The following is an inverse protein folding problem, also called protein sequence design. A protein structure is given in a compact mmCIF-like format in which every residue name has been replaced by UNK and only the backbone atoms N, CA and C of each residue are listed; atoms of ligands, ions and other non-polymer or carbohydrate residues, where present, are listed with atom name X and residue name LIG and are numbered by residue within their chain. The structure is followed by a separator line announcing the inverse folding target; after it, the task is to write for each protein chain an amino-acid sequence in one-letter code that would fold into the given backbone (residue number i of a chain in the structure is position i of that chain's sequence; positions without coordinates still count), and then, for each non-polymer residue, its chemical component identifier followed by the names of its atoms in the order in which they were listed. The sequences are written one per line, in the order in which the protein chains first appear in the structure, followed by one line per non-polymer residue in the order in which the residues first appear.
data_IF_389167679730
#
_entry.id   IF_389167679730
#
_cell.length_a   1.000
_cell.length_b   1.000
_cell.length_c   1.000
_cell.angle_alpha   90.00
_cell.angle_beta   90.00
_cell.angle_gamma   90.00
#
_symmetry.space_group_name_H-M   'P 1'
#
loop_
_entity.id
_entity.type
_entity.pdbx_description
1 polymer ?
#
# COMPACT_ATOMS: atom_id res chain seq x y z
N UNK A 1 14.98 3.04 7.58
CA UNK A 1 14.83 2.57 6.56
C UNK A 1 15.61 1.34 6.35
N UNK A 2 14.21 0.48 5.83
CA UNK A 2 14.27 -1.38 5.52
C UNK A 2 15.54 -0.85 4.15
N UNK A 3 16.90 -1.32 4.09
CA UNK A 3 17.59 -1.50 3.01
C UNK A 3 17.80 -3.17 2.68
N UNK A 4 17.09 -3.75 2.47
CA UNK A 4 17.92 -4.53 0.94
C UNK A 4 18.34 -3.81 0.12
N UNK A 5 19.56 -4.13 0.32
CA UNK A 5 20.60 -3.61 -0.40
C UNK A 5 20.12 -4.18 -2.59
N UNK A 6 19.63 -3.08 -3.24
CA UNK A 6 19.44 -3.71 -4.43
C UNK A 6 20.59 -2.75 -5.03
N UNK A 7 21.47 -3.52 -6.15
CA UNK A 7 22.29 -2.51 -7.23
C UNK A 7 21.58 -1.47 -7.74
N UNK A 8 21.42 0.03 -7.64
CA UNK A 8 21.04 0.14 -8.46
C UNK A 8 21.69 0.52 -9.74
N UNK A 9 21.02 0.28 -11.29
CA UNK A 9 21.80 0.56 -12.26
C UNK A 9 22.37 1.96 -12.60
N UNK A 10 23.27 2.08 -12.96
CA UNK A 10 23.60 3.25 -13.62
C UNK A 10 23.57 3.38 -15.42
N UNK A 11 22.08 4.59 -14.97
CA UNK A 11 22.26 5.01 -16.52
C UNK A 11 23.00 6.00 -16.83
N UNK A 12 23.81 6.15 -17.69
CA UNK A 12 24.66 7.02 -18.55
C UNK A 12 23.96 7.58 -19.46
N UNK A 13 23.82 9.15 -18.31
CA UNK A 13 23.56 10.28 -20.22
C UNK A 13 24.70 11.50 -19.58
N UNK A 14 25.69 11.74 -20.86
CA UNK A 14 26.19 12.72 -20.98
C UNK A 14 26.45 13.91 -20.22
N UNK A 15 27.77 13.81 -19.89
CA UNK A 15 28.24 15.68 -19.71
C UNK A 15 28.53 16.57 -20.77
N UNK A 16 27.92 17.57 -20.50
CA UNK A 16 28.89 18.92 -21.27
C UNK A 16 29.71 19.64 -20.69
N UNK A 17 31.22 19.16 -21.02
CA UNK A 17 32.33 20.34 -20.09
C UNK A 17 31.90 21.79 -19.80
N UNK A 18 33.16 22.09 -19.21
CA UNK A 18 33.88 23.03 -19.22
C UNK A 18 34.92 23.47 -17.51
N UNK A 19 36.10 23.29 -17.80
CA UNK A 19 36.60 24.12 -16.62
C UNK A 19 37.84 23.16 -15.51
N UNK A 20 38.74 23.12 -16.08
CA UNK A 20 40.23 22.50 -14.90
C UNK A 20 40.27 23.59 -14.12
N UNK A 21 41.13 24.15 -12.87
CA UNK A 21 42.42 24.37 -12.23
C UNK A 21 42.08 23.37 -10.82
N UNK A 22 43.75 22.73 -10.89
CA UNK A 22 43.80 22.39 -9.67
C UNK A 22 44.42 23.22 -8.02
N UNK A 23 44.54 22.13 -7.05
CA UNK A 23 44.40 23.27 -6.05
C UNK A 23 45.88 23.36 -5.08
N UNK A 24 45.71 23.98 -4.20
CA UNK A 24 46.79 24.25 -3.27
C UNK A 24 45.88 23.01 -1.66
N UNK A 25 46.88 23.04 -1.03
CA UNK A 25 46.90 22.54 0.22
C UNK A 25 47.13 23.35 1.74
N UNK A 26 46.94 23.05 2.82
CA UNK A 26 46.21 24.24 3.91
C UNK A 26 46.47 24.71 4.97
N UNK A 27 45.58 25.34 5.32
CA UNK A 27 45.68 26.25 6.57
C UNK A 27 44.93 27.15 7.36
N UNK A 28 44.32 27.48 8.58
CA UNK A 28 43.45 28.54 9.02
C UNK A 28 42.61 28.04 9.81
N UNK A 29 42.44 27.65 10.68
CA UNK A 29 41.66 27.81 11.90
C UNK A 29 40.47 28.78 11.69
N UNK A 30 38.97 28.67 11.86
CA UNK A 30 37.91 29.41 11.69
C UNK A 30 36.73 28.53 12.59
N UNK A 31 36.93 28.50 13.64
CA UNK A 31 35.16 27.81 14.45
C UNK A 31 34.04 28.67 14.17
N UNK A 32 32.87 28.67 13.51
CA UNK A 32 31.97 28.79 13.41
C UNK A 32 31.02 27.31 13.66
N UNK A 33 30.68 27.35 14.79
CA UNK A 33 29.49 26.39 15.44
C UNK A 33 28.56 26.62 14.15
N UNK A 34 28.30 25.14 13.91
CA UNK A 34 27.00 25.19 13.45
C UNK A 34 25.81 25.44 14.00
N UNK A 35 24.43 25.70 13.77
CA UNK A 35 23.86 25.84 14.31
C UNK A 35 23.23 24.83 15.05
N UNK A 36 22.82 24.63 16.60
CA UNK A 36 22.81 23.02 17.22
C UNK A 36 21.17 22.67 16.42
N UNK A 37 21.31 21.15 16.37
CA UNK A 37 20.10 20.71 16.01
C UNK A 37 19.34 21.00 16.99
N UNK A 38 18.01 21.26 17.20
CA UNK A 38 17.07 21.79 17.86
C UNK A 38 16.57 20.36 18.17
N UNK A 39 15.73 20.34 19.69
CA UNK A 39 15.27 19.31 20.04
C UNK A 39 14.53 18.40 18.62
N UNK A 40 14.69 17.26 18.17
CA UNK A 40 14.03 16.38 17.86
C UNK A 40 12.23 16.13 18.35
N UNK A 41 11.40 16.52 17.73
CA UNK A 41 10.56 15.94 18.15
C UNK A 41 9.75 14.57 18.21
N UNK A 42 9.35 14.03 19.03
CA UNK A 42 9.50 12.83 19.52
C UNK A 42 8.19 12.67 18.20
N UNK A 43 9.09 11.40 17.51
CA UNK A 43 7.90 10.45 16.95
C UNK A 43 6.92 10.38 17.55
N UNK A 44 5.77 10.51 16.97
CA UNK A 44 4.22 10.47 17.12
C UNK A 44 3.60 9.69 16.39
N UNK A 45 2.38 9.11 16.29
CA UNK A 45 1.42 8.24 15.68
C UNK A 45 -0.22 8.41 15.96
N UNK A 46 -0.73 8.53 14.62
CA UNK A 46 -2.51 8.53 14.99
C UNK A 46 -2.57 7.43 15.44
N UNK A 47 -3.30 7.33 16.24
CA UNK A 47 -4.50 6.14 16.92
C UNK A 47 -5.58 6.05 16.45
N UNK A 48 -6.20 5.00 15.57
CA UNK A 48 -7.65 4.70 15.07
C UNK A 48 -8.54 3.61 16.14
N UNK A 49 -9.26 4.59 16.45
CA UNK A 49 -10.17 3.54 16.87
C UNK A 49 -11.32 2.70 16.01
N UNK A 50 -10.79 0.84 15.98
CA UNK A 50 -11.91 0.37 15.34
C UNK A 50 -12.57 -0.60 16.27
N UNK A 51 -13.91 -0.99 15.88
CA UNK A 51 -14.83 -1.95 16.54
C UNK A 51 -14.68 -3.27 16.68
N UNK A 52 -13.36 -3.85 17.08
CA UNK A 52 -12.96 -4.96 16.79
C UNK A 52 -13.93 -6.18 18.01
N UNK A 53 -14.06 -7.14 17.39
CA UNK A 53 -15.09 -7.87 18.09
C UNK A 53 -15.90 -7.60 19.11
N UNK A 54 -17.02 -6.37 18.99
CA UNK A 54 -17.92 -5.80 19.47
C UNK A 54 -17.03 -4.63 20.38
N UNK A 55 -16.01 -4.84 20.56
CA UNK A 55 -15.20 -3.81 21.42
C UNK A 55 -14.30 -2.82 20.62
N UNK A 56 -14.49 -1.63 21.37
CA UNK A 56 -13.39 -0.47 20.88
C UNK A 56 -11.85 -0.81 20.94
N UNK A 57 -11.29 -0.88 19.87
CA UNK A 57 -10.01 -1.33 20.53
C UNK A 57 -8.81 -0.17 19.33
N UNK A 58 -7.77 0.27 20.00
CA UNK A 58 -6.73 0.79 19.34
C UNK A 58 -5.91 0.41 18.02
N UNK A 59 -6.06 0.83 17.38
CA UNK A 59 -4.87 0.57 16.53
C UNK A 59 -3.67 1.88 15.91
N UNK A 60 -2.78 1.61 15.61
CA UNK A 60 -1.59 2.30 15.40
C UNK A 60 -1.47 2.79 14.00
N UNK A 61 -2.00 4.11 13.37
CA UNK A 61 -1.55 4.37 11.84
C UNK A 61 -0.14 4.93 11.51
N UNK A 62 0.40 4.24 11.07
CA UNK A 62 1.55 4.94 9.88
C UNK A 62 1.46 5.85 9.16
N UNK A 63 2.44 6.32 9.06
CA UNK A 63 3.37 7.57 8.38
C UNK A 63 4.69 6.90 7.03
N UNK A 64 4.72 7.46 6.02
CA UNK A 64 5.73 6.86 4.95
C UNK A 64 6.93 6.68 6.07
N UNK A 65 7.26 6.82 6.73
CA UNK A 65 9.01 6.70 7.44
C UNK A 65 8.25 5.97 8.89
N UNK A 66 7.52 5.72 9.43
CA UNK A 66 7.20 4.91 10.39
C UNK A 66 7.79 3.75 10.39
N UNK A 67 8.04 3.09 11.49
CA UNK A 67 9.05 2.04 12.15
C UNK A 67 8.02 0.55 12.09
N UNK A 68 7.48 0.43 11.01
CA UNK A 68 6.66 -0.87 10.73
C UNK A 68 7.19 -1.63 11.55
N UNK A 69 8.26 -2.34 11.82
CA UNK A 69 8.13 -3.50 12.62
C UNK A 69 7.50 -3.25 13.94
N UNK A 70 7.64 -2.29 14.85
CA UNK A 70 7.43 -1.58 15.90
C UNK A 70 5.42 -1.75 15.64
N UNK A 71 5.37 -1.39 15.31
CA UNK A 71 3.93 -1.09 14.97
C UNK A 71 2.75 -2.06 14.43
N UNK A 72 3.77 -3.05 13.80
CA UNK A 72 3.21 -4.20 13.29
C UNK A 72 2.86 -5.79 14.55
N UNK A 73 4.11 -5.04 15.24
CA UNK A 73 3.51 -5.87 16.68
C UNK A 73 2.72 -5.31 17.84
N UNK A 74 2.48 -3.94 17.78
CA UNK A 74 2.14 -3.35 19.06
C UNK A 74 0.21 -3.58 18.51
N UNK A 75 -0.05 -3.41 16.89
CA UNK A 75 -1.43 -3.59 16.63
C UNK A 75 -1.85 -5.20 16.89
N UNK A 76 -0.48 -5.94 16.53
CA UNK A 76 -1.01 -7.30 16.99
C UNK A 76 -1.53 -7.53 18.12
N UNK A 77 -0.60 -6.91 19.31
CA UNK A 77 -0.88 -6.65 20.75
C UNK A 77 -2.20 -6.00 21.64
N UNK A 78 -2.81 -5.12 20.53
CA UNK A 78 -3.93 -4.43 21.44
C UNK A 78 -4.95 -5.24 20.40
N UNK A 79 -5.14 -5.74 19.34
CA UNK A 79 -5.71 -6.48 18.76
C UNK A 79 -6.33 -7.60 19.63
N UNK A 80 -4.80 -8.51 19.86
CA UNK A 80 -5.21 -9.76 20.99
C UNK A 80 -5.63 -8.98 22.38
N UNK A 81 -5.93 -8.00 22.70
CA UNK A 81 -6.27 -7.46 24.03
C UNK A 81 -5.24 -7.23 25.01
N UNK A 82 -3.42 -8.07 24.51
CA UNK A 82 -2.69 -7.64 25.84
C UNK A 82 -1.98 -6.74 25.94
N UNK A 83 -1.91 -5.25 25.11
CA UNK A 83 -1.79 -4.16 25.49
C UNK A 83 -3.22 -3.48 25.55
N UNK A 84 -3.25 -2.16 26.03
CA UNK A 84 -4.47 -0.79 26.00
C UNK A 84 -3.78 0.35 26.28
N UNK A 85 -4.89 1.31 25.25
CA UNK A 85 -4.70 2.13 25.54
C UNK A 85 -5.61 3.18 26.03
N UNK A 86 -5.46 4.21 27.01
CA UNK A 86 -6.37 4.63 27.74
C UNK A 86 -7.95 4.93 26.42
N UNK A 87 -8.77 5.19 26.95
CA UNK A 87 -10.10 5.57 26.10
C UNK A 87 -10.04 6.81 25.43
N UNK A 88 -10.12 6.74 24.26
CA UNK A 88 -10.16 8.33 23.22
C UNK A 88 -8.47 8.78 23.23
N UNK A 89 -7.58 8.10 23.43
CA UNK A 89 -6.20 8.67 23.37
C UNK A 89 -6.54 8.70 21.64
N UNK A 90 -5.88 9.46 20.93
CA UNK A 90 -5.50 10.02 19.49
C UNK A 90 -4.62 9.78 18.87
N UNK A 91 -3.21 10.19 19.89
CA UNK A 91 -1.62 10.31 19.44
C UNK A 91 -0.92 9.24 21.00
N UNK A 92 -0.14 8.45 19.97
CA UNK A 92 1.12 7.55 20.72
C UNK A 92 2.01 8.18 20.45
N UNK A 93 3.48 8.00 21.12
CA UNK A 93 4.37 8.31 21.12
C UNK A 93 5.46 6.83 20.93
N UNK A 94 6.79 6.80 20.01
CA UNK A 94 7.26 5.75 19.99
C UNK A 94 7.72 5.34 21.64
N UNK A 95 7.99 5.90 22.76
CA UNK A 95 8.47 5.84 23.89
C UNK A 95 7.06 5.10 25.06
N UNK A 96 6.25 5.66 24.39
CA UNK A 96 4.74 4.49 25.00
C UNK A 96 4.55 3.74 24.62
N UNK A 97 4.40 3.08 23.26
CA UNK A 97 4.85 1.78 22.46
C UNK A 97 5.69 1.03 23.15
N UNK A 98 6.64 1.70 22.75
CA UNK A 98 7.97 0.81 23.77
C UNK A 98 8.02 0.15 25.09
N UNK A 99 6.93 1.32 25.98
CA UNK A 99 6.85 1.20 27.16
C UNK A 99 6.11 -0.26 27.18
N UNK A 100 5.32 -0.20 26.73
CA UNK A 100 4.05 -1.35 26.41
C UNK A 100 4.41 -2.37 26.14
N UNK A 101 5.26 -2.54 24.96
CA UNK A 101 5.85 -3.74 24.31
C UNK A 101 6.97 -4.22 25.07
N UNK A 102 7.76 -3.41 25.97
CA UNK A 102 8.09 -3.98 27.46
C UNK A 102 7.46 -4.40 28.45
N UNK A 103 6.64 -3.70 28.70
CA UNK A 103 5.89 -4.31 29.96
C UNK A 103 5.11 -6.04 29.21
N UNK A 104 4.68 -6.16 27.76
CA UNK A 104 4.24 -7.27 27.47
C UNK A 104 5.33 -8.13 27.72
N UNK A 105 6.82 -7.67 27.15
CA UNK A 105 7.48 -9.10 27.34
C UNK A 105 7.75 -9.30 28.62
N UNK A 106 7.82 -8.38 29.75
CA UNK A 106 8.17 -8.53 31.41
C UNK A 106 6.89 -9.65 31.66
N UNK A 107 5.90 -9.43 31.15
CA UNK A 107 4.67 -10.07 31.63
C UNK A 107 4.82 -11.68 31.24
N UNK A 108 4.89 -12.04 30.39
CA UNK A 108 5.33 -12.97 29.80
C UNK A 108 6.21 -14.43 30.55
N UNK A 109 5.56 -15.78 30.65
CA UNK A 109 5.77 -16.75 31.76
C UNK A 109 6.11 -17.54 31.09
N UNK A 110 7.10 -18.17 31.76
CA UNK A 110 7.85 -20.02 31.01
C UNK A 110 6.87 -20.89 30.89
N UNK A 111 6.34 -21.25 29.24
CA UNK A 111 5.61 -22.50 29.39
C UNK A 111 5.48 -23.59 30.02
N UNK A 112 7.12 -23.81 30.21
CA UNK A 112 7.08 -25.62 30.81
C UNK A 112 8.16 -25.02 31.84
N UNK A 113 7.79 -25.71 33.92
CA UNK A 113 8.88 -25.69 34.49
C UNK A 113 10.24 -26.59 34.85
N UNK A 114 10.80 -26.74 33.59
CA UNK A 114 11.98 -27.50 33.77
C UNK A 114 13.07 -27.09 33.88
N UNK A 115 14.23 -27.64 34.84
CA UNK A 115 15.35 -26.88 35.09
C UNK A 115 15.95 -27.06 34.24
N UNK A 116 16.66 -25.98 33.69
CA UNK A 116 17.50 -25.39 32.38
C UNK A 116 16.74 -24.75 31.27
N UNK A 117 15.71 -24.74 31.11
CA UNK A 117 14.95 -23.70 30.03
C UNK A 117 14.48 -22.43 31.35
N UNK A 118 14.57 -22.45 32.07
CA UNK A 118 14.32 -21.53 33.07
C UNK A 118 15.41 -19.92 32.55
N UNK A 119 16.86 -20.53 32.50
CA UNK A 119 18.02 -19.98 31.97
C UNK A 119 17.75 -19.94 30.76
N UNK A 120 17.87 -20.60 29.74
CA UNK A 120 17.30 -19.89 28.19
C UNK A 120 16.36 -18.92 28.05
N UNK A 121 14.88 -19.33 28.66
CA UNK A 121 14.04 -17.94 28.69
C UNK A 121 14.95 -16.34 29.23
N UNK A 122 15.26 -16.50 30.63
CA UNK A 122 15.89 -15.50 30.60
C UNK A 122 16.86 -14.98 29.91
N UNK A 123 17.95 -15.63 29.57
CA UNK A 123 18.85 -15.08 27.83
C UNK A 123 17.95 -14.73 27.02
N UNK A 124 16.85 -15.05 26.58
CA UNK A 124 15.85 -14.80 25.54
C UNK A 124 15.01 -13.22 26.04
N UNK A 125 14.95 -13.26 27.19
CA UNK A 125 14.64 -11.82 27.63
C UNK A 125 15.44 -10.61 27.80
N UNK A 126 16.57 -11.38 28.12
CA UNK A 126 17.72 -10.11 28.14
C UNK A 126 18.23 -9.79 26.88
N UNK A 127 18.17 -10.66 25.86
CA UNK A 127 18.31 -10.43 24.44
C UNK A 127 17.05 -9.75 23.77
N UNK A 128 16.07 -9.84 23.93
CA UNK A 128 14.48 -9.31 23.43
C UNK A 128 14.84 -7.94 24.10
N UNK A 129 14.92 -7.38 25.28
CA UNK A 129 15.48 -5.86 25.74
C UNK A 129 16.83 -5.02 25.22
N UNK A 130 17.71 -6.04 24.93
CA UNK A 130 18.52 -5.26 24.07
C UNK A 130 18.36 -4.86 22.37
N UNK A 131 17.21 -5.66 21.78
CA UNK A 131 17.13 -5.29 20.21
C UNK A 131 15.85 -4.63 20.50
N UNK A 132 14.83 -4.06 21.61
CA UNK A 132 13.75 -3.82 21.38
C UNK A 132 14.09 -2.25 20.55
N UNK A 133 14.63 -1.56 21.00
CA UNK A 133 15.04 -0.42 20.28
C UNK A 133 14.97 0.02 19.24
N UNK A 134 16.04 -1.11 18.21
CA UNK A 134 16.12 -1.43 16.93
C UNK A 134 14.86 -1.49 16.59
N UNK A 135 13.68 -2.06 16.84
CA UNK A 135 12.07 -2.02 16.19
C UNK A 135 11.67 -0.60 15.61
N UNK A 136 12.47 0.24 16.18
CA UNK A 136 12.26 1.69 16.48
C UNK A 136 12.74 2.16 14.73
N UNK A 137 13.88 1.47 14.06
CA UNK A 137 14.43 2.51 13.83
C UNK A 137 14.98 1.17 12.47
N UNK A 138 14.63 0.08 12.40
CA UNK A 138 14.08 -0.86 11.54
C UNK A 138 14.44 -2.26 11.97
N UNK A 139 14.66 -2.95 10.93
CA UNK A 139 14.46 -5.00 11.51
C UNK A 139 14.96 -5.31 10.18
N UNK A 140 15.57 -5.75 10.49
CA UNK A 140 16.77 -6.74 9.36
C UNK A 140 16.21 -7.85 9.90
N UNK A 141 16.11 -8.70 8.61
CA UNK A 141 15.03 -9.70 8.49
C UNK A 141 15.58 -10.47 7.12
N UNK A 142 16.13 -11.70 7.14
CA UNK A 142 16.81 -12.78 6.42
C UNK A 142 15.88 -13.76 5.81
N UNK A 143 15.20 -13.90 5.05
CA UNK A 143 14.24 -14.81 4.55
C UNK A 143 15.08 -16.15 3.72
N UNK A 144 14.37 -17.34 3.89
CA UNK A 144 14.96 -18.30 2.88
C UNK A 144 13.56 -18.76 2.10
N UNK A 145 14.16 -19.01 0.90
CA UNK A 145 12.80 -19.44 -0.17
C UNK A 145 12.13 -20.65 0.08
N UNK A 146 12.15 -21.48 1.15
CA UNK A 146 11.61 -22.56 1.89
C UNK A 146 9.92 -23.28 2.21
N UNK A 147 10.01 -22.08 2.99
CA UNK A 147 8.88 -22.16 3.57
C UNK A 147 8.70 -20.79 4.35
N UNK A 148 7.13 -20.49 4.12
CA UNK A 148 6.43 -19.31 4.95
C UNK A 148 6.87 -18.71 6.12
N UNK A 149 7.81 -19.50 6.90
CA UNK A 149 8.23 -19.24 8.56
C UNK A 149 9.62 -19.70 8.24
N UNK A 150 10.52 -19.28 7.01
CA UNK A 150 11.63 -19.74 7.01
C UNK A 150 12.59 -18.08 6.86
N UNK A 151 13.18 -18.19 8.58
CA UNK A 151 14.03 -17.04 8.49
C UNK A 151 15.21 -17.74 9.10
N UNK A 152 15.99 -16.65 8.26
CA UNK A 152 17.50 -16.95 9.08
C UNK A 152 17.34 -16.20 10.92
N UNK A 153 17.96 -17.16 11.66
CA UNK A 153 17.82 -16.30 13.34
C UNK A 153 18.76 -15.28 13.08
N UNK A 154 17.70 -14.31 13.93
CA UNK A 154 18.71 -12.90 14.11
C UNK A 154 18.05 -12.47 15.46
N UNK A 155 19.05 -12.11 16.07
CA UNK A 155 19.05 -11.65 17.47
C UNK A 155 17.27 -10.60 17.64
N UNK A 156 17.67 -9.87 16.82
CA UNK A 156 15.58 -8.84 16.61
C UNK A 156 14.52 -10.12 16.26
N UNK A 157 14.28 -11.46 15.76
CA UNK A 157 13.54 -12.08 15.52
C UNK A 157 12.91 -12.62 16.86
N UNK A 158 13.82 -12.67 18.18
CA UNK A 158 13.48 -13.39 19.22
C UNK A 158 12.19 -12.71 19.75
N UNK A 159 12.08 -11.22 20.19
CA UNK A 159 11.10 -10.69 20.13
C UNK A 159 9.58 -11.37 19.86
N UNK A 160 9.57 -11.57 18.51
CA UNK A 160 8.36 -12.59 17.71
C UNK A 160 8.02 -13.96 18.53
N UNK A 161 8.94 -14.65 18.95
CA UNK A 161 9.01 -16.03 19.33
C UNK A 161 8.26 -16.08 21.23
N UNK A 162 9.31 -14.53 21.69
CA UNK A 162 8.61 -14.76 23.27
C UNK A 162 7.27 -14.40 23.27
N UNK A 163 6.74 -12.97 22.48
CA UNK A 163 5.55 -12.68 22.22
C UNK A 163 4.08 -13.66 21.81
N UNK A 164 4.96 -14.85 21.34
CA UNK A 164 4.19 -15.90 20.24
C UNK A 164 3.14 -15.27 19.66
N UNK A 165 4.09 -14.46 18.35
CA UNK A 165 3.45 -13.92 17.34
C UNK A 165 3.94 -14.45 16.23
N UNK A 166 3.38 -14.71 14.96
CA UNK A 166 3.99 -15.71 14.15
C UNK A 166 4.50 -14.47 13.27
N UNK A 167 5.76 -14.97 12.60
CA UNK A 167 6.07 -13.91 11.78
C UNK A 167 6.12 -14.78 10.52
N UNK A 168 5.68 -14.28 9.18
CA UNK A 168 5.77 -14.87 7.93
C UNK A 168 6.00 -13.98 6.76
N UNK A 169 6.60 -14.80 5.60
CA UNK A 169 7.05 -14.23 4.59
C UNK A 169 6.24 -15.32 3.28
N UNK A 170 6.11 -14.81 2.05
CA UNK A 170 5.14 -15.19 1.08
C UNK A 170 6.56 -15.28 0.01
N UNK A 171 7.91 -15.48 0.29
CA UNK A 171 9.04 -15.02 -0.81
C UNK A 171 9.60 -16.39 -1.49
N UNK A 172 8.47 -17.65 -2.06
CA UNK A 172 9.21 -18.95 -1.98
C UNK A 172 9.20 -19.33 -3.25
N UNK A 173 10.36 -20.16 -3.61
CA UNK A 173 10.72 -20.97 -5.26
C UNK A 173 9.32 -21.80 -5.47
N UNK A 174 9.26 -21.88 -6.53
CA UNK A 174 7.84 -22.37 -7.35
C UNK A 174 8.23 -23.63 -7.29
N UNK A 175 7.91 -24.90 -6.56
CA UNK A 175 8.37 -26.42 -7.01
C UNK A 175 8.12 -26.92 -7.88
N UNK A 176 7.36 -25.99 -8.92
CA UNK A 176 6.85 -26.38 -10.33
C UNK A 176 7.82 -26.38 -11.33
N UNK A 177 9.06 -25.33 -10.91
CA UNK A 177 10.11 -24.73 -11.73
C UNK A 177 10.94 -25.19 -11.24
N UNK A 178 11.94 -26.62 -11.59
CA UNK A 178 12.65 -26.99 -10.59
C UNK A 178 14.05 -26.81 -11.16
N UNK A 179 14.72 -25.85 -11.98
CA UNK A 179 15.50 -25.71 -12.54
C UNK A 179 15.79 -23.86 -11.62
N UNK A 180 15.02 -23.31 -11.20
CA UNK A 180 14.70 -22.11 -9.85
C UNK A 180 14.86 -22.82 -8.68
N UNK A 181 14.17 -23.80 -8.36
CA UNK A 181 14.39 -24.54 -7.32
C UNK A 181 15.96 -25.18 -6.82
N UNK A 182 16.23 -25.70 -7.99
CA UNK A 182 17.78 -26.11 -7.74
C UNK A 182 18.57 -24.86 -7.69
N UNK A 183 18.49 -24.07 -8.48
CA UNK A 183 19.45 -22.82 -8.36
C UNK A 183 19.38 -22.17 -7.45
N UNK A 184 18.35 -21.74 -6.33
CA UNK A 184 17.79 -21.27 -5.02
C UNK A 184 18.27 -22.27 -4.06
N UNK A 185 18.05 -23.38 -4.08
CA UNK A 185 18.30 -24.21 -3.18
C UNK A 185 17.54 -23.59 -1.63
N UNK A 186 18.86 -23.96 -0.76
CA UNK A 186 18.15 -23.95 0.77
C UNK A 186 18.79 -22.17 0.83
N UNK A 187 19.29 -21.18 0.53
CA UNK A 187 20.01 -20.30 0.73
C UNK A 187 19.02 -19.22 0.88
N UNK A 188 19.57 -18.40 2.38
CA UNK A 188 19.10 -17.31 2.24
C UNK A 188 19.09 -16.14 1.27
N UNK A 189 18.63 -15.11 1.13
CA UNK A 189 18.21 -14.32 0.49
C UNK A 189 19.75 -13.83 0.54
N UNK A 190 20.76 -13.14 1.40
CA UNK A 190 21.34 -13.00 1.84
C UNK A 190 22.78 -13.69 1.01
N UNK A 191 22.32 -15.10 1.18
CA UNK A 191 23.56 -15.85 0.65
C UNK A 191 23.20 -15.99 -0.94
N UNK A 192 22.12 -16.24 -1.47
CA UNK A 192 21.53 -16.05 -2.68
C UNK A 192 22.18 -14.94 -3.85
N UNK A 193 22.06 -13.37 -3.50
CA UNK A 193 22.99 -12.56 -3.63
C UNK A 193 24.47 -12.72 -3.95
N UNK A 194 24.98 -12.77 -2.95
CA UNK A 194 26.60 -13.34 -2.87
C UNK A 194 26.82 -14.38 -3.84
N UNK A 195 26.00 -15.68 -3.97
CA UNK A 195 26.14 -16.49 -5.19
C UNK A 195 25.78 -16.18 -6.45
N UNK A 196 25.26 -15.01 -6.80
CA UNK A 196 24.78 -14.48 -8.15
C UNK A 196 26.05 -13.98 -8.42
N UNK A 197 26.28 -13.35 -7.55
CA UNK A 197 27.68 -12.14 -7.81
C UNK A 197 29.06 -12.92 -8.36
N UNK A 198 28.94 -14.29 -7.52
CA UNK A 198 30.45 -14.82 -7.90
C UNK A 198 30.24 -16.12 -9.08
N UNK A 199 28.59 -16.54 -9.00
CA UNK A 199 28.46 -17.18 -10.62
C UNK A 199 28.41 -16.14 -11.37
N UNK A 200 28.45 -15.12 -11.69
CA UNK A 200 28.16 -14.24 -12.92
C UNK A 200 29.60 -13.64 -13.28
N UNK A 201 30.52 -14.03 -12.46
CA UNK A 201 32.16 -13.52 -12.66
C UNK A 201 32.53 -15.15 -13.36
N UNK A 202 32.49 -15.85 -12.84
CA UNK A 202 32.73 -17.25 -13.18
C UNK A 202 33.49 -17.74 -14.64
N UNK A 203 34.15 -18.81 -14.82
CA UNK A 203 34.84 -18.70 -16.50
C UNK A 203 33.85 -20.33 -16.13
N UNK A 204 33.10 -20.57 -15.85
CA UNK A 204 32.60 -21.75 -15.70
C UNK A 204 31.33 -21.71 -16.37
N UNK A 205 30.72 -21.91 -17.43
CA UNK A 205 29.60 -21.67 -18.45
C UNK A 205 28.25 -22.26 -17.45
N UNK A 206 28.60 -23.17 -16.43
CA UNK A 206 27.27 -23.82 -15.93
C UNK A 206 26.79 -23.32 -14.76
N UNK A 207 28.02 -22.55 -13.98
CA UNK A 207 27.35 -21.60 -12.67
C UNK A 207 26.74 -20.24 -13.43
N UNK A 208 27.39 -20.12 -14.39
CA UNK A 208 27.25 -18.61 -14.99
C UNK A 208 25.75 -18.91 -15.30
N UNK A 209 25.30 -20.09 -15.96
CA UNK A 209 23.68 -20.24 -16.20
C UNK A 209 23.00 -20.39 -14.94
N UNK A 210 23.46 -21.11 -13.99
CA UNK A 210 22.73 -21.28 -12.40
C UNK A 210 22.60 -19.88 -11.77
N UNK A 211 24.04 -18.93 -12.20
CA UNK A 211 23.46 -17.52 -11.49
C UNK A 211 22.59 -16.98 -12.09
N UNK A 212 21.89 -16.67 -13.31
CA UNK A 212 21.43 -16.36 -14.23
C UNK A 212 20.02 -16.53 -14.03
N UNK A 213 19.45 -18.03 -13.40
CA UNK A 213 18.88 -18.63 -13.29
C UNK A 213 18.17 -17.90 -11.43
N UNK A 214 18.71 -18.08 -11.00
CA UNK A 214 18.89 -17.18 -9.55
C UNK A 214 18.44 -15.90 -9.49
N UNK A 215 18.95 -15.01 -10.22
CA UNK A 215 18.54 -13.45 -10.69
C UNK A 215 17.47 -13.38 -11.35
N UNK A 216 17.43 -14.18 -12.14
CA UNK A 216 16.04 -14.41 -13.43
C UNK A 216 14.86 -14.29 -11.85
N UNK A 217 14.91 -15.18 -10.75
CA UNK A 217 13.99 -15.70 -10.04
C UNK A 217 13.96 -13.92 -8.77
N UNK A 218 15.04 -13.78 -8.47
CA UNK A 218 14.85 -12.54 -7.87
C UNK A 218 14.35 -11.46 -8.38
N UNK A 219 14.63 -11.25 -10.08
CA UNK A 219 14.17 -10.19 -10.75
C UNK A 219 12.27 -10.27 -10.57
N UNK A 220 11.72 -11.39 -11.47
CA UNK A 220 10.71 -12.25 -11.35
C UNK A 220 9.64 -12.10 -10.58
N UNK A 221 10.32 -12.17 -9.26
CA UNK A 221 9.80 -11.76 -8.00
C UNK A 221 9.96 -10.61 -7.10
N UNK A 222 10.44 -9.85 -7.59
CA UNK A 222 11.20 -8.61 -6.71
C UNK A 222 9.78 -8.04 -5.79
N UNK A 223 8.34 -8.45 -5.97
CA UNK A 223 7.51 -7.57 -4.81
C UNK A 223 7.62 -8.95 -3.50
N UNK A 224 8.42 -9.33 -3.55
CA UNK A 224 8.66 -10.26 -2.45
C UNK A 224 7.39 -11.39 -1.75
N UNK A 225 6.49 -11.49 -2.84
CA UNK A 225 5.58 -12.64 -2.75
C UNK A 225 5.10 -13.22 -4.22
N UNK A 226 5.52 -14.82 -4.20
CA UNK A 226 5.19 -15.48 -5.25
C UNK A 226 3.63 -16.24 -4.98
N UNK A 227 3.05 -16.26 -6.24
CA UNK A 227 1.84 -17.18 -5.71
C UNK A 227 1.98 -18.81 -5.45
N UNK A 228 2.89 -19.47 -5.25
CA UNK A 228 3.18 -20.83 -4.26
C UNK A 228 3.15 -20.38 -3.09
N UNK A 229 4.16 -19.23 -2.49
CA UNK A 229 4.32 -19.12 -0.93
C UNK A 229 2.85 -18.15 -0.64
N UNK A 230 1.89 -17.82 -1.44
CA UNK A 230 0.40 -16.91 -1.15
C UNK A 230 -0.35 -18.50 -0.44
N UNK A 231 -0.60 -19.34 -1.39
CA UNK A 231 -0.98 -20.57 -1.23
C UNK A 231 -0.55 -21.90 0.00
N UNK A 232 0.84 -21.69 0.43
CA UNK A 232 1.09 -22.15 1.58
C UNK A 232 0.81 -21.14 2.45
N UNK A 233 0.94 -20.18 2.60
CA UNK A 233 1.04 -19.11 3.62
C UNK A 233 -0.63 -19.61 3.98
N UNK A 234 -1.46 -19.28 2.93
CA UNK A 234 -2.99 -19.34 3.30
C UNK A 234 -3.49 -20.80 3.95
N UNK A 235 -2.35 -22.05 3.51
CA UNK A 235 -2.22 -23.19 4.39
C UNK A 235 -1.48 -23.25 5.52
N UNK A 236 -0.95 -22.97 5.71
CA UNK A 236 -0.26 -22.80 6.97
C UNK A 236 -0.44 -21.78 8.28
N UNK A 237 -0.83 -20.72 8.03
CA UNK A 237 -1.70 -19.58 8.85
C UNK A 237 -3.26 -20.42 9.38
N UNK A 238 -2.86 -19.90 10.82
CA UNK A 238 -4.29 -20.28 11.24
C UNK A 238 -5.27 -19.39 11.42
N UNK A 239 -6.34 -20.22 11.40
CA UNK A 239 -8.08 -19.39 10.99
C UNK A 239 -7.82 -18.47 12.52
N UNK A 240 -7.85 -17.10 12.25
CA UNK A 240 -8.61 -16.20 13.31
C UNK A 240 -7.13 -15.57 14.07
N UNK A 241 -6.04 -16.09 13.72
CA UNK A 241 -4.75 -16.13 14.72
C UNK A 241 -3.90 -15.05 13.77
N UNK A 242 -3.62 -13.54 14.38
CA UNK A 242 -3.59 -12.47 14.38
C UNK A 242 -1.83 -12.91 14.24
N UNK A 243 -0.61 -12.53 12.74
CA UNK A 243 0.22 -12.50 12.74
C UNK A 243 1.40 -11.48 12.14
N UNK A 244 2.18 -11.78 12.39
CA UNK A 244 3.29 -10.25 11.34
C UNK A 244 3.51 -11.31 9.89
N UNK A 245 3.42 -10.48 9.16
CA UNK A 245 3.89 -10.59 7.32
C UNK A 245 4.55 -9.59 7.19
N UNK A 246 5.91 -10.06 6.54
CA UNK A 246 6.78 -9.19 5.73
C UNK A 246 6.51 -9.51 4.15
N UNK A 247 6.67 -8.53 3.91
CA UNK A 247 6.70 -8.35 2.30
C UNK A 247 7.22 -6.70 1.79
N UNK A 248 7.93 -6.70 0.91
CA UNK A 248 8.31 -5.89 0.08
C UNK A 248 9.42 -4.93 1.23
N UNK A 249 9.84 -5.31 2.20
CA UNK A 249 10.70 -4.35 2.76
C UNK A 249 9.52 -3.55 4.01
N UNK A 250 8.57 -4.22 4.30
CA UNK A 250 7.23 -3.68 4.86
C UNK A 250 6.89 -4.85 6.17
N UNK A 251 6.89 -4.88 7.49
CA UNK A 251 6.05 -5.54 7.96
C UNK A 251 4.26 -5.12 8.51
N UNK A 252 3.07 -5.88 8.34
CA UNK A 252 1.74 -5.59 7.90
C UNK A 252 1.23 -6.57 8.87
N UNK A 253 0.43 -6.48 9.81
CA UNK A 253 -0.50 -7.27 10.94
C UNK A 253 -1.34 -8.23 9.43
N UNK A 254 -1.00 -9.09 9.95
CA UNK A 254 -1.88 -10.29 8.99
C UNK A 254 -3.04 -11.38 10.35
N UNK A 255 -4.24 -11.38 9.65
CA UNK A 255 -5.08 -12.71 9.79
C UNK A 255 -5.70 -13.50 8.79
N UNK A 256 -5.92 -14.75 9.34
CA UNK A 256 -6.71 -15.67 8.47
C UNK A 256 -8.22 -15.55 9.38
N UNK A 257 -9.61 -14.95 8.03
CA UNK A 257 -10.71 -15.07 8.40
C UNK A 257 -11.48 -15.78 7.19
N UNK A 258 -12.18 -17.17 7.48
CA UNK A 258 -12.60 -17.70 6.20
C UNK A 258 -12.05 -18.49 5.59
N UNK A 259 -10.93 -18.67 5.78
CA UNK A 259 -10.03 -19.18 4.43
C UNK A 259 -8.84 -18.17 3.74
N UNK A 260 -9.45 -16.94 4.24
CA UNK A 260 -8.91 -16.42 3.13
C UNK A 260 -8.12 -15.06 4.14
N UNK A 261 -7.12 -14.47 3.58
CA UNK A 261 -5.59 -13.30 4.38
C UNK A 261 -5.93 -11.95 4.00
N UNK A 262 -5.71 -11.83 5.32
CA UNK A 262 -6.20 -10.01 5.25
C UNK A 262 -4.94 -9.33 5.98
N UNK A 263 -4.82 -8.05 5.45
CA UNK A 263 -3.73 -7.08 6.31
C UNK A 263 -4.44 -6.43 6.90
N UNK A 264 -4.06 -6.14 7.90
CA UNK A 264 -4.50 -4.48 8.90
C UNK A 264 -3.93 -3.23 7.99
N UNK A 265 -4.87 -2.32 7.72
CA UNK A 265 -4.62 -1.28 7.34
C UNK A 265 -4.20 -0.51 7.87
N UNK A 266 -3.08 0.25 8.44
CA UNK A 266 -2.60 0.78 9.33
C UNK A 266 -2.17 2.32 8.40
N UNK A 267 -2.02 2.75 6.96
CA UNK A 267 -2.01 3.80 6.92
C UNK A 267 -2.49 5.07 7.21
N UNK A 268 -2.05 6.24 7.41
CA UNK A 268 -2.85 7.44 8.05
C UNK A 268 -3.43 8.02 7.43
N UNK A 269 -3.68 7.90 5.71
CA UNK A 269 -4.40 8.01 5.04
C UNK A 269 -5.74 7.69 4.98
N UNK A 270 -5.82 6.74 5.75
CA UNK A 270 -7.31 6.31 6.04
C UNK A 270 -7.67 6.07 7.58
N UNK A 271 -7.00 7.09 8.10
CA UNK A 271 -7.61 7.24 9.67
C UNK A 271 -8.99 8.16 9.66
N UNK A 272 -9.36 8.58 9.32
CA UNK A 272 -11.03 8.95 9.25
C UNK A 272 -11.87 7.89 8.95
N UNK A 273 -11.79 6.62 8.26
CA UNK A 273 -12.34 6.29 7.52
C UNK A 273 -12.60 5.31 8.52
N UNK A 274 -13.86 4.88 9.01
CA UNK A 274 -14.18 3.66 10.50
C UNK A 274 -14.19 2.87 9.68
N UNK A 275 -14.52 2.76 8.71
CA UNK A 275 -15.31 1.24 8.09
C UNK A 275 -14.51 0.53 7.40
N UNK A 276 -13.16 1.24 6.83
CA UNK A 276 -11.84 0.42 6.36
C UNK A 276 -10.87 0.11 7.22
N UNK A 277 -10.69 -1.18 7.54
CA UNK A 277 -9.80 -1.61 8.75
C UNK A 277 -9.15 -3.23 8.40
N UNK A 278 -9.46 -3.57 7.14
CA UNK A 278 -8.81 -5.16 6.22
C UNK A 278 -8.57 -4.59 4.74
N UNK A 279 -7.73 -5.17 4.60
CA UNK A 279 -7.32 -5.32 3.32
C UNK A 279 -7.18 -6.93 2.43
N UNK A 280 -7.98 -7.23 1.72
CA UNK A 280 -7.73 -8.94 1.37
C UNK A 280 -6.60 -8.93 0.79
N UNK A 281 -5.47 -10.03 1.23
CA UNK A 281 -4.55 -10.48 0.49
C UNK A 281 -4.57 -11.81 0.13
N UNK A 282 -5.12 -11.53 -1.80
CA UNK A 282 -5.54 -12.74 -2.83
C UNK A 282 -4.86 -12.76 -4.13
N UNK A 283 -4.04 -11.82 -4.03
CA UNK A 283 -3.26 -12.10 -5.38
C UNK A 283 -1.42 -11.37 -4.82
N UNK A 284 -0.56 -11.20 -5.58
CA UNK A 284 0.87 -10.80 -5.65
C UNK A 284 0.98 -9.20 -6.21
N UNK A 285 0.09 -8.86 -6.86
CA UNK A 285 0.05 -7.18 -7.63
C UNK A 285 -0.44 -6.34 -6.79
N UNK A 286 -1.02 -6.61 -5.36
CA UNK A 286 -1.57 -5.29 -4.52
C UNK A 286 -2.77 -4.79 -5.18
N UNK A 287 -3.64 -4.97 -5.57
CA UNK A 287 -5.05 -4.50 -5.65
C UNK A 287 -6.17 -5.46 -4.77
N UNK A 288 -5.70 -5.41 -3.82
CA UNK A 288 -6.75 -6.09 -2.46
C UNK A 288 -7.85 -5.10 -2.60
N UNK A 289 -8.97 -6.07 -1.98
CA UNK A 289 -10.22 -5.15 -1.84
C UNK A 289 -10.68 -5.26 -0.24
N UNK A 290 -10.91 -3.53 0.27
CA UNK A 290 -10.93 -3.24 1.75
C UNK A 290 -12.33 -3.39 2.04
N UNK A 291 -11.93 -3.94 3.10
CA UNK A 291 -13.10 -4.37 4.31
C UNK A 291 -13.18 -3.53 5.74
N UNK A 292 -14.40 -3.67 6.17
CA UNK A 292 -14.91 -3.26 7.68
C UNK A 292 -13.84 -4.64 9.05
N UNK A 293 -14.27 -4.29 10.06
CA UNK A 293 -13.80 -5.12 11.11
C UNK A 293 -14.37 -6.16 11.02
N UNK A 294 -15.82 -6.28 10.67
CA UNK A 294 -16.47 -7.97 10.43
C UNK A 294 -15.60 -8.62 9.32
N UNK A 295 -15.02 -7.99 8.27
CA UNK A 295 -14.42 -8.85 7.17
C UNK A 295 -15.40 -8.42 6.00
N UNK A 296 -16.42 -7.52 6.36
CA UNK A 296 -17.62 -7.16 5.03
C UNK A 296 -17.01 -6.14 4.00
N UNK A 297 -16.56 -6.94 2.99
CA UNK A 297 -16.08 -5.66 1.67
C UNK A 297 -16.98 -4.11 2.10
N UNK A 298 -16.21 -3.26 1.90
CA UNK A 298 -16.58 -1.83 1.78
C UNK A 298 -16.95 -1.63 0.32
N UNK A 299 -18.28 -1.60 -0.05
CA UNK A 299 -19.01 -1.13 -1.13
C UNK A 299 -18.47 0.75 -0.67
N UNK A 300 -18.00 0.88 -2.09
CA UNK A 300 -18.05 2.46 -2.23
C UNK A 300 -19.37 2.64 -2.05
N UNK A 301 -19.65 3.98 -1.05
CA UNK A 301 -20.96 4.19 -0.99
C UNK A 301 -21.62 4.40 -2.41
N UNK A 302 -22.73 3.36 -2.32
CA UNK A 302 -23.82 3.49 -3.83
C UNK A 302 -24.39 5.00 -3.49
N UNK A 303 -23.74 5.33 -4.58
CA UNK A 303 -24.16 6.81 -4.85
C UNK A 303 -25.75 6.83 -5.37
N UNK A 304 -26.13 7.33 -3.65
CA UNK A 304 -28.11 6.97 -3.43
C UNK A 304 -28.77 6.86 -5.19
N UNK A 305 -29.56 6.19 -5.40
CA UNK A 305 -30.15 6.04 -6.58
C UNK A 305 -30.78 7.77 -6.47
N UNK A 306 -30.15 8.07 -7.71
CA UNK A 306 -30.78 9.75 -7.93
C UNK A 306 -31.83 9.81 -7.02
N UNK A 307 -32.41 10.47 -6.25
CA UNK A 307 -33.62 11.19 -5.75
C UNK A 307 -33.97 11.76 -6.49
N UNK A 308 -35.14 11.38 -7.50
CA UNK A 308 -35.89 11.97 -8.68
C UNK A 308 -35.65 13.51 -8.29
N UNK A 309 -34.33 13.65 -8.96
CA UNK A 309 -34.85 15.19 -9.45
C UNK A 309 -35.20 15.37 -11.01
N UNK A 310 -36.37 15.73 -10.99
CA UNK A 310 -36.83 15.99 -12.27
C UNK A 310 -35.88 16.47 -13.64
N UNK A 311 -35.84 16.48 -14.70
CA UNK A 311 -34.82 15.96 -15.44
C UNK A 311 -34.28 17.70 -15.56
N UNK A 312 -33.12 18.09 -15.96
CA UNK A 312 -32.53 19.56 -15.75
C UNK A 312 -33.55 19.97 -16.63
N UNK A 313 -33.48 21.02 -17.14
CA UNK A 313 -33.79 22.17 -17.87
C UNK A 313 -32.76 22.60 -19.14
N UNK A 314 -33.37 22.12 -20.30
CA UNK A 314 -32.13 22.41 -21.41
C UNK A 314 -30.96 23.57 -20.78
N UNK A 315 -32.03 24.51 -20.18
CA UNK A 315 -31.01 25.73 -19.97
C UNK A 315 -29.72 25.32 -18.66
N UNK A 316 -30.02 24.27 -18.17
CA UNK A 316 -28.79 24.20 -16.96
C UNK A 316 -28.06 23.01 -17.43
N UNK A 317 -28.34 22.52 -18.74
CA UNK A 317 -27.73 21.35 -19.24
C UNK A 317 -26.36 22.09 -20.12
N UNK A 318 -26.74 23.47 -20.60
CA UNK A 318 -26.05 24.46 -21.32
C UNK A 318 -25.10 25.32 -20.50
N UNK A 319 -25.46 25.54 -19.44
CA UNK A 319 -24.95 26.11 -17.96
C UNK A 319 -23.21 24.77 -17.75
N UNK A 320 -24.10 24.05 -17.87
CA UNK A 320 -22.61 22.98 -17.01
C UNK A 320 -21.82 22.93 -18.18
N UNK A 321 -22.32 22.70 -19.70
CA UNK A 321 -21.48 22.58 -20.98
C UNK A 321 -20.58 24.03 -21.06
N UNK A 322 -21.12 24.86 -20.84
CA UNK A 322 -19.96 26.21 -20.70
C UNK A 322 -19.53 25.69 -19.74
N UNK A 323 -19.25 25.45 -19.04
CA UNK A 323 -18.20 25.44 -17.30
C UNK A 323 -17.57 24.10 -17.85
N UNK A 324 -18.03 23.54 -18.24
CA UNK A 324 -16.91 22.30 -18.35
C UNK A 324 -15.92 22.63 -19.61
N UNK A 325 -16.29 23.26 -20.68
CA UNK A 325 -15.41 24.05 -21.78
C UNK A 325 -15.14 25.02 -21.06
N UNK A 326 -14.75 25.57 -20.20
CA UNK A 326 -14.03 26.67 -19.60
C UNK A 326 -12.69 26.24 -18.69
N UNK A 327 -13.06 25.07 -18.29
CA UNK A 327 -12.45 23.89 -17.66
C UNK A 327 -11.11 23.10 -18.03
N UNK A 328 -11.80 22.74 -19.73
CA UNK A 328 -10.89 22.49 -20.40
C UNK A 328 -9.98 22.94 -21.36
N UNK A 329 -10.72 24.45 -21.88
CA UNK A 329 -10.00 25.33 -22.01
C UNK A 329 -8.61 25.40 -21.28
N UNK A 330 -8.62 26.19 -19.94
CA UNK A 330 -8.16 26.10 -18.86
C UNK A 330 -6.44 25.45 -18.70
N UNK A 331 -7.32 24.20 -18.74
CA UNK A 331 -6.28 22.91 -18.85
C UNK A 331 -5.21 22.75 -20.06
N UNK A 332 -5.72 22.66 -21.34
CA UNK A 332 -4.74 23.33 -22.55
C UNK A 332 -3.87 24.13 -22.65
N UNK A 333 -4.47 25.85 -21.95
CA UNK A 333 -3.15 26.76 -22.17
C UNK A 333 -1.98 26.28 -21.10
N UNK A 334 -2.38 25.40 -19.87
CA UNK A 334 -0.65 25.47 -18.94
C UNK A 334 -0.31 24.13 -19.84
N UNK A 335 -1.03 23.38 -21.12
CA UNK A 335 -0.43 22.43 -21.96
C UNK A 335 0.70 23.17 -22.82
N UNK A 336 2.01 24.12 -22.84
CA UNK A 336 2.13 24.27 -23.80
C UNK A 336 2.73 23.41 -25.24
N UNK A 337 1.77 23.87 -26.82
CA UNK A 337 1.25 23.39 -27.14
C UNK A 337 2.92 22.68 -28.43
N UNK A 338 2.26 21.42 -28.90
CA UNK A 338 3.51 21.14 -30.21
C UNK A 338 2.77 21.03 -31.48
N UNK A 339 2.79 21.22 -32.59
CA UNK A 339 2.13 21.58 -33.64
C UNK A 339 2.33 20.05 -34.52
N UNK A 340 0.86 19.94 -34.52
CA UNK A 340 0.39 18.47 -35.54
C UNK A 340 -0.76 19.24 -36.12
N UNK A 341 -0.82 18.86 -37.25
CA UNK A 341 -1.69 19.14 -38.20
C UNK A 341 -2.83 19.13 -37.94
N UNK A 342 -4.05 19.72 -37.63
CA UNK A 342 -4.90 20.71 -37.13
C UNK A 342 -4.87 19.95 -35.78
N UNK A 343 -5.30 21.15 -34.80
CA UNK A 343 -5.09 21.74 -33.44
C UNK A 343 -6.19 20.67 -32.91
N UNK A 344 -6.01 19.80 -32.03
CA UNK A 344 -7.15 18.74 -31.57
C UNK A 344 -8.49 20.11 -31.04
N UNK A 345 -8.17 21.36 -30.71
CA UNK A 345 -9.13 22.66 -30.30
C UNK A 345 -10.29 22.57 -32.00
N UNK A 346 -9.22 22.55 -32.83
CA UNK A 346 -10.03 23.15 -34.47
C UNK A 346 -11.35 21.84 -34.24
N UNK A 347 -10.98 20.48 -34.15
CA UNK A 347 -11.78 19.74 -34.35
C UNK A 347 -12.83 19.27 -33.28
N UNK A 348 -12.65 19.95 -31.68
CA UNK A 348 -13.85 19.60 -31.12
C UNK A 348 -14.33 21.32 -31.03
N UNK A 349 -13.86 22.30 -31.79
CA UNK A 349 -15.00 23.71 -32.20
C UNK A 349 -15.96 23.15 -32.79
N UNK A 350 -15.42 22.30 -34.07
CA UNK A 350 -16.16 21.78 -34.78
C UNK A 350 -17.45 20.85 -34.74
N UNK A 351 -17.18 19.33 -34.11
CA UNK A 351 -18.04 18.81 -33.18
C UNK A 351 -19.36 19.42 -32.49
N UNK A 352 -18.48 20.67 -31.65
CA UNK A 352 -19.49 21.44 -31.05
C UNK A 352 -20.75 22.38 -31.63
N UNK A 353 -20.30 22.79 -33.01
CA UNK A 353 -20.57 23.52 -33.59
C UNK A 353 -22.41 22.29 -34.30
N UNK A 354 -21.58 21.75 -34.62
CA UNK A 354 -22.59 20.11 -35.36
C UNK A 354 -23.59 20.05 -34.44
N UNK A 355 -23.44 19.72 -32.78
CA UNK A 355 -24.49 19.23 -32.35
C UNK A 355 -24.82 20.40 -31.88
N UNK A 356 -24.75 21.95 -31.51
CA UNK A 356 -25.44 23.11 -31.24
C UNK A 356 -26.75 23.13 -32.54
N UNK A 357 -26.34 22.51 -33.78
CA UNK A 357 -27.14 22.93 -35.19
C UNK A 357 -28.38 21.13 -34.86
N UNK A 358 -27.91 20.26 -34.68
CA UNK A 358 -29.03 19.55 -34.31
C UNK A 358 -30.01 19.76 -32.96
N UNK A 359 -29.56 20.62 -32.24
CA UNK A 359 -30.21 20.67 -30.95
C UNK A 359 -31.45 21.87 -31.65
N UNK A 360 -30.40 22.72 -31.90
CA UNK A 360 -31.81 23.92 -33.08
C UNK A 360 -32.97 23.19 -34.07
N UNK A 361 -32.50 21.97 -34.59
CA UNK A 361 -33.22 21.14 -35.73
C UNK A 361 -34.25 20.76 -34.81
N UNK A 362 -33.92 20.17 -33.95
CA UNK A 362 -34.61 19.20 -33.40
C UNK A 362 -35.86 20.37 -32.25
N UNK A 363 -35.30 21.17 -32.02
CA UNK A 363 -36.44 22.19 -31.26
C UNK A 363 -37.20 22.71 -32.18
N UNK A 364 -36.71 22.99 -33.83
CA UNK A 364 -37.72 24.05 -34.14
C UNK A 364 -38.96 22.51 -34.96
N UNK A 365 -38.16 21.23 -35.20
CA UNK A 365 -39.19 20.00 -35.70
C UNK A 365 -40.41 19.75 -34.35
N UNK A 366 -39.83 20.10 -33.21
CA UNK A 366 -40.93 20.04 -31.86
C UNK A 366 -41.78 21.12 -32.38
N UNK A 367 -41.83 22.16 -32.57
CA UNK A 367 -42.69 23.17 -32.50
C UNK A 367 -43.62 23.58 -33.79
N UNK A 368 -42.76 22.59 -35.14
CA UNK A 368 -43.65 22.89 -36.28
C UNK A 368 -44.98 21.12 -35.75
N UNK A 369 -44.26 20.13 -34.99
CA UNK A 369 -45.30 19.49 -35.05
C UNK A 369 -46.60 19.87 -33.73
N UNK A 370 -46.21 21.02 -32.81
CA UNK A 370 -47.35 21.39 -32.20
C UNK A 370 -48.04 22.61 -32.62
N UNK A 371 -47.75 23.13 -33.75
CA UNK A 371 -48.59 24.25 -34.54
C UNK A 371 -49.35 23.20 -35.24
N UNK A 372 -48.41 22.02 -35.91
CA UNK A 372 -49.79 21.04 -36.75
C UNK A 372 -51.07 20.34 -36.00
N UNK A 373 -50.81 19.92 -34.79
CA UNK A 373 -51.61 19.01 -33.84
C UNK A 373 -52.56 20.44 -33.63
N UNK A 374 -52.22 21.40 -33.14
CA UNK A 374 -53.28 22.73 -32.90
C UNK A 374 -53.91 23.35 -33.87
N UNK A 375 -53.79 23.07 -35.38
CA UNK A 375 -54.66 23.72 -36.18
C UNK A 375 -55.16 22.27 -36.61
N UNK A 376 -55.06 20.97 -36.43
CA UNK A 376 -56.32 19.74 -36.51
C UNK A 376 -56.98 19.42 -35.56
N UNK A 377 -56.22 20.08 -34.06
CA UNK A 377 -57.55 20.08 -33.18
C UNK A 377 -58.40 21.16 -33.52
N UNK A 378 -58.40 22.46 -33.47
CA UNK A 378 -59.05 23.55 -34.27
C UNK A 378 -60.21 22.81 -35.44
N UNK A 379 -59.69 22.36 -35.76
CA UNK A 379 -60.65 21.70 -37.70
C UNK A 379 -61.01 21.05 -37.31
N UNK A 380 -61.05 20.24 -36.07
CA UNK A 380 -61.66 18.90 -35.49
C UNK A 380 -63.08 19.54 -34.55
N UNK A 381 -62.53 20.86 -34.04
CA UNK A 381 -63.89 21.58 -33.24
C UNK A 381 -64.77 22.47 -34.21
N UNK A 382 -64.11 22.44 -35.12
CA UNK A 382 -65.05 23.51 -36.11
C UNK A 382 -66.20 22.60 -36.54
N UNK A 383 -65.34 21.41 -37.67
CA UNK A 383 -66.41 20.50 -38.04
C UNK A 383 -67.59 19.83 -36.83
N UNK A 384 -67.10 19.69 -35.91
CA UNK A 384 -68.15 19.17 -34.49
C UNK A 384 -69.48 20.57 -34.52
N UNK A 385 -68.84 21.69 -35.02
CA UNK A 385 -69.84 22.44 -34.79
C UNK A 385 -70.67 22.95 -35.36
N UNK A 386 -70.34 22.44 -36.88
CA UNK A 386 -71.30 22.72 -38.12
C UNK A 386 -72.21 20.92 -38.22
N UNK A 387 -72.07 20.50 -37.28
CA UNK A 387 -73.02 19.09 -37.32
C UNK A 387 -74.04 18.82 -36.08
N UNK A 388 -74.72 20.09 -35.49
CA UNK A 388 -75.52 20.27 -34.45
C UNK A 388 -75.79 21.83 -34.69
#
# INVERSE_FOLDING_TARGET
LCTVTQPQRAHTHTACARGAVAPPTPGGSGSTAAPGAGPSMPAYYLVKWITWKEKKTPIVTQSENGPCPLLAIMNTLFLRWKAKLPAQTEVVTTEDLMAHLGECVLSVTPREKAEGMELNFQQNMSDAMAVLPKLSTGLDVNVRFTGVTDFEYTPECIVFDLLNIPLFHGWLVDPQSPEMEASVGKLSYNQLVEKIIDYKHSADSCRVSEGLVAEQFLESTATQLSYHGLCELNTTASEGEISVFFRNNHFSTMIKHQGHLYLLVTDQGFLQEEGLVWESLHNVEGDGNFCDSDFRLCHPPQRAPPTTSLPPSAQEQQRQIDQDYLVAVSLQQQQGGAPGPLSDLELAQQLQQEEYQQQQQQQQQQQQQQQQGSQQAAQQVQLHREKY
#
